data_IF_490336364703
#
_entry.id   IF_490336364703
#
_cell.length_a   1.000
_cell.length_b   1.000
_cell.length_c   1.000
_cell.angle_alpha   90.00
_cell.angle_beta   90.00
_cell.angle_gamma   90.00
#
_symmetry.space_group_name_H-M   'P 1'
#
loop_
_entity.id
_entity.type
_entity.pdbx_description
1 polymer ?
#
# COMPACT_ATOMS: atom_id res chain seq x y z
N UNK A 1 -22.34 -7.08 -9.10
CA UNK A 1 -20.89 -6.44 -9.78
C UNK A 1 -20.57 -5.72 -8.40
N UNK A 2 -19.77 -5.14 -8.08
CA UNK A 2 -19.22 -4.41 -7.63
C UNK A 2 -19.29 -3.02 -7.85
N UNK A 3 -20.23 -1.98 -7.78
CA UNK A 3 -20.22 -0.88 -7.75
C UNK A 3 -19.13 -0.35 -8.62
N UNK A 4 -18.80 0.44 -9.74
CA UNK A 4 -17.43 1.15 -10.03
C UNK A 4 -17.77 2.54 -9.89
N UNK A 5 -17.12 3.55 -9.13
CA UNK A 5 -17.42 5.03 -8.87
C UNK A 5 -16.36 5.67 -9.84
N UNK A 6 -16.84 6.29 -11.14
CA UNK A 6 -15.86 7.25 -11.77
C UNK A 6 -15.34 8.14 -11.25
N UNK A 7 -14.14 8.72 -11.25
CA UNK A 7 -12.89 9.88 -10.59
C UNK A 7 -12.32 10.20 -11.68
N UNK A 8 -12.52 11.83 -11.42
CA UNK A 8 -11.95 12.85 -12.40
C UNK A 8 -11.16 13.39 -11.15
N UNK A 9 -9.68 13.68 -11.29
CA UNK A 9 -9.17 14.25 -10.65
C UNK A 9 -8.02 15.36 -11.12
N UNK A 10 -8.38 16.50 -10.84
CA UNK A 10 -7.78 17.70 -11.26
C UNK A 10 -6.33 18.02 -10.65
N UNK A 11 -5.21 17.97 -10.94
CA UNK A 11 -4.21 18.18 -9.96
C UNK A 11 -3.36 18.66 -10.67
N UNK A 12 -2.53 19.92 -10.11
CA UNK A 12 -1.44 21.09 -11.03
C UNK A 12 -1.23 21.77 -10.07
N UNK A 13 -0.08 22.40 -10.37
CA UNK A 13 0.81 23.69 -9.54
C UNK A 13 1.63 24.50 -10.56
N UNK A 14 1.76 25.79 -10.54
CA UNK A 14 2.72 26.39 -11.05
C UNK A 14 3.92 26.33 -10.76
N UNK A 15 4.47 25.91 -9.53
CA UNK A 15 5.91 25.50 -9.39
C UNK A 15 6.25 24.53 -10.07
N UNK A 16 7.12 24.33 -11.10
CA UNK A 16 7.59 23.50 -12.16
C UNK A 16 8.25 22.27 -11.17
N UNK A 17 8.87 21.94 -9.62
CA UNK A 17 9.05 20.91 -8.69
C UNK A 17 7.82 20.52 -8.58
N UNK A 18 7.17 20.93 -7.96
CA UNK A 18 5.47 20.38 -7.77
C UNK A 18 5.01 19.68 -8.83
N UNK A 19 4.63 19.97 -9.97
CA UNK A 19 4.16 20.07 -11.15
C UNK A 19 5.17 18.13 -11.75
N UNK A 20 6.45 18.52 -11.51
CA UNK A 20 6.93 17.63 -12.09
C UNK A 20 6.97 16.24 -11.32
N UNK A 21 6.58 16.15 -10.05
CA UNK A 21 6.45 15.13 -8.95
C UNK A 21 5.11 14.95 -9.26
N UNK A 22 3.92 15.98 -9.38
CA UNK A 22 2.54 15.34 -9.84
C UNK A 22 2.73 14.62 -11.82
N UNK A 23 3.17 14.98 -12.18
CA UNK A 23 3.51 14.31 -13.39
C UNK A 23 3.99 12.93 -13.02
N UNK A 24 5.21 12.83 -12.10
CA UNK A 24 5.68 11.31 -12.10
C UNK A 24 4.99 10.54 -11.72
N UNK A 25 3.95 10.99 -10.76
CA UNK A 25 3.09 9.78 -10.13
C UNK A 25 1.94 9.07 -11.51
N UNK A 26 1.91 9.81 -12.46
CA UNK A 26 1.02 8.88 -13.43
C UNK A 26 1.62 8.06 -14.71
N UNK A 27 2.73 9.12 -14.96
CA UNK A 27 3.30 8.79 -16.29
C UNK A 27 4.37 7.85 -15.90
N UNK A 28 4.45 7.09 -14.80
CA UNK A 28 4.97 5.76 -13.89
C UNK A 28 6.50 5.76 -13.78
N UNK A 29 6.70 6.89 -14.00
CA UNK A 29 8.34 7.42 -13.68
C UNK A 29 8.68 7.64 -12.46
N UNK A 30 7.75 7.94 -11.24
CA UNK A 30 7.91 8.07 -9.36
C UNK A 30 8.59 6.26 -9.22
N UNK A 31 9.26 6.28 -8.25
CA UNK A 31 10.16 4.97 -7.83
C UNK A 31 9.01 4.50 -6.85
N UNK A 32 8.07 3.42 -7.37
CA UNK A 32 7.17 2.18 -6.84
C UNK A 32 8.37 1.17 -6.22
N UNK A 33 8.35 0.78 -4.95
CA UNK A 33 9.02 -0.50 -3.98
C UNK A 33 8.37 -0.75 -3.24
N UNK A 34 7.19 -0.48 -3.05
CA UNK A 34 5.97 -0.95 -1.87
C UNK A 34 6.40 -2.12 -1.64
N UNK A 35 5.68 -3.20 -2.69
CA UNK A 35 5.67 -4.50 -2.66
C UNK A 35 6.83 -5.38 -2.55
N UNK A 36 7.88 -4.74 -2.69
CA UNK A 36 9.28 -5.49 -2.80
C UNK A 36 10.11 -5.32 -1.64
N UNK A 37 9.68 -3.93 -0.67
CA UNK A 37 9.89 -3.65 0.64
C UNK A 37 8.82 -4.88 1.54
N UNK A 38 7.58 -4.92 1.15
CA UNK A 38 6.06 -5.86 1.80
C UNK A 38 7.20 -7.27 2.04
N UNK A 39 7.41 -7.75 0.54
CA UNK A 39 8.09 -9.09 0.18
C UNK A 39 9.38 -8.90 1.17
N UNK A 40 10.29 -8.53 1.66
CA UNK A 40 11.42 -8.50 1.98
C UNK A 40 10.94 -8.51 4.01
N UNK A 41 10.13 -7.55 3.95
CA UNK A 41 10.22 -7.77 5.74
C UNK A 41 9.32 -9.00 6.10
N UNK A 42 7.96 -9.52 5.09
CA UNK A 42 7.52 -10.68 5.08
C UNK A 42 8.36 -12.03 4.99
N UNK A 43 9.70 -12.02 4.26
CA UNK A 43 10.66 -13.13 4.50
C UNK A 43 11.21 -12.83 6.35
N UNK A 44 11.59 -11.80 6.54
CA UNK A 44 12.53 -11.50 7.49
C UNK A 44 11.87 -12.00 8.84
N UNK A 45 10.02 -11.82 8.42
CA UNK A 45 9.34 -12.45 9.43
C UNK A 45 9.54 -13.85 9.73
N UNK A 46 8.94 -14.50 8.36
CA UNK A 46 8.89 -16.13 8.29
C UNK A 46 9.91 -16.86 8.73
N UNK A 47 11.22 -16.11 8.53
CA UNK A 47 12.40 -16.45 9.27
C UNK A 47 12.54 -16.47 10.55
N UNK A 48 12.12 -16.07 11.31
CA UNK A 48 11.81 -15.03 12.42
C UNK A 48 11.00 -16.48 13.54
N UNK A 49 9.42 -16.47 12.73
CA UNK A 49 8.69 -17.24 13.35
C UNK A 49 9.64 -18.79 12.78
N UNK A 50 9.63 -19.16 12.05
CA UNK A 50 10.77 -20.37 11.95
C UNK A 50 12.10 -20.69 12.76
N UNK A 51 12.08 -19.45 13.41
CA UNK A 51 13.71 -19.11 13.87
C UNK A 51 14.93 -19.81 13.35
N UNK A 52 14.83 -19.12 12.03
CA UNK A 52 16.21 -18.58 11.42
C UNK A 52 16.67 -17.46 11.66
N UNK A 53 16.06 -16.85 12.48
CA UNK A 53 16.44 -15.68 12.67
C UNK A 53 16.11 -15.35 14.25
N UNK A 54 16.77 -14.69 14.94
CA UNK A 54 16.79 -14.75 16.69
C UNK A 54 17.56 -13.74 16.57
N UNK A 55 17.04 -13.28 17.97
CA UNK A 55 17.42 -11.48 18.62
C UNK A 55 18.87 -12.07 19.44
N UNK A 56 19.41 -10.41 19.97
CA UNK A 56 20.89 -10.93 20.15
C UNK A 56 20.58 -11.07 21.91
N UNK A 57 21.79 -11.87 22.81
CA UNK A 57 21.00 -11.63 23.98
C UNK A 57 20.58 -10.42 25.07
N UNK A 58 21.53 -9.73 24.58
CA UNK A 58 21.35 -8.05 24.88
C UNK A 58 20.10 -7.30 24.70
N UNK A 59 19.22 -7.90 23.86
CA UNK A 59 18.37 -7.50 22.98
C UNK A 59 16.74 -6.52 24.28
N UNK A 60 16.83 -5.65 24.05
CA UNK A 60 15.75 -4.57 25.06
C UNK A 60 14.90 -5.43 25.26
N UNK A 61 14.16 -5.88 26.60
CA UNK A 61 13.34 -6.78 26.73
C UNK A 61 11.93 -5.78 26.13
N UNK A 62 11.73 -5.15 26.14
CA UNK A 62 10.31 -4.40 26.12
C UNK A 62 10.15 -4.16 24.51
N UNK A 63 11.13 -4.82 23.55
CA UNK A 63 11.17 -4.78 22.66
C UNK A 63 10.84 -5.82 21.91
N UNK A 64 10.98 -7.07 22.89
CA UNK A 64 11.03 -8.38 22.60
C UNK A 64 9.14 -8.53 23.35
N UNK A 65 8.61 -8.17 24.02
CA UNK A 65 7.46 -7.95 24.73
C UNK A 65 6.24 -7.64 23.75
N UNK A 66 7.11 -6.41 23.37
CA UNK A 66 5.77 -5.81 22.44
C UNK A 66 6.25 -6.67 21.23
N UNK A 67 7.25 -7.28 20.60
CA UNK A 67 7.07 -8.01 19.41
C UNK A 67 5.85 -9.41 19.91
N UNK A 68 6.35 -9.68 20.49
CA UNK A 68 5.80 -11.04 21.18
C UNK A 68 4.19 -11.01 21.65
N UNK A 69 3.77 -9.82 22.04
CA UNK A 69 2.60 -9.51 21.88
C UNK A 69 1.49 -9.06 20.36
N UNK A 70 1.94 -9.05 19.80
CA UNK A 70 1.94 -8.92 18.00
C UNK A 70 1.93 -10.01 17.31
N UNK A 71 3.04 -10.61 18.11
CA UNK A 71 3.21 -12.21 16.90
C UNK A 71 3.70 -13.32 18.12
N UNK A 72 2.55 -13.64 18.99
CA UNK A 72 3.20 -14.84 19.90
C UNK A 72 3.73 -16.38 19.18
N UNK A 73 4.03 -16.25 17.84
CA UNK A 73 4.68 -17.12 16.90
C UNK A 73 6.13 -16.89 16.75
N UNK A 74 6.42 -15.67 16.67
CA UNK A 74 7.77 -15.17 16.44
C UNK A 74 8.68 -15.23 17.30
N UNK A 75 10.47 -15.81 16.97
CA UNK A 75 11.19 -16.07 17.86
C UNK A 75 11.69 -14.97 18.95
N UNK A 76 11.63 -14.67 20.09
CA UNK A 76 11.89 -13.85 20.90
C UNK A 76 12.98 -14.25 22.04
N UNK A 77 12.69 -16.20 22.03
CA UNK A 77 13.79 -16.46 23.71
C UNK A 77 14.74 -17.17 22.95
N UNK A 78 14.52 -17.53 21.52
CA UNK A 78 15.93 -17.88 20.63
C UNK A 78 17.59 -16.97 21.00
N UNK A 79 18.21 -16.76 20.63
CA UNK A 79 19.78 -16.12 20.68
C UNK A 79 20.89 -16.25 19.75
N UNK A 80 21.13 -15.39 19.61
CA UNK A 80 21.88 -15.30 17.96
C UNK A 80 23.04 -14.11 18.10
N UNK A 81 24.25 -14.01 18.95
CA UNK A 81 24.80 -12.94 19.24
C UNK A 81 25.96 -12.45 17.75
N UNK A 82 25.01 -12.26 16.89
CA UNK A 82 26.27 -11.93 15.48
C UNK A 82 24.86 -10.50 14.71
N UNK A 83 25.98 -9.56 14.03
CA UNK A 83 25.25 -8.68 13.07
C UNK A 83 23.94 -9.21 12.48
N UNK A 84 23.41 -10.78 12.20
CA UNK A 84 22.31 -11.21 11.54
C UNK A 84 21.36 -10.68 12.93
N UNK A 85 21.74 -11.17 14.34
CA UNK A 85 20.72 -11.02 15.22
C UNK A 85 20.40 -9.65 15.56
N UNK A 86 21.09 -8.52 15.32
CA UNK A 86 21.46 -7.48 15.94
C UNK A 86 20.13 -6.93 14.66
N UNK A 87 20.51 -6.60 13.44
CA UNK A 87 19.59 -7.03 12.35
C UNK A 87 18.22 -7.43 12.63
N UNK A 88 17.99 -8.26 13.08
CA UNK A 88 16.65 -8.89 13.27
C UNK A 88 16.27 -8.44 15.02
N UNK A 89 16.61 -7.75 15.49
CA UNK A 89 16.40 -7.34 16.85
C UNK A 89 16.23 -5.81 16.26
N UNK A 90 16.20 -4.95 15.30
CA UNK A 90 16.04 -3.75 14.81
C UNK A 90 14.87 -3.99 13.74
N UNK A 91 14.87 -5.02 13.11
CA UNK A 91 13.18 -5.77 12.44
C UNK A 91 12.10 -5.59 13.60
N UNK A 92 12.84 -6.13 14.30
CA UNK A 92 11.48 -6.35 15.86
C UNK A 92 11.15 -4.87 16.13
N UNK A 93 11.70 -3.81 16.53
CA UNK A 93 11.32 -2.29 16.65
C UNK A 93 10.66 -1.62 15.74
N UNK A 94 11.18 -2.26 14.45
CA UNK A 94 10.96 -1.86 13.07
C UNK A 94 9.14 -2.10 12.92
N UNK A 95 9.05 -3.87 13.07
CA UNK A 95 7.75 -4.13 13.15
C UNK A 95 6.60 -3.29 14.15
N UNK A 96 7.03 -2.53 15.28
CA UNK A 96 6.25 -2.30 16.01
C UNK A 96 5.51 -0.93 16.00
N UNK A 97 6.54 0.09 15.43
CA UNK A 97 6.41 1.18 15.11
C UNK A 97 6.92 1.79 13.93
N UNK A 98 7.32 0.75 12.88
CA UNK A 98 7.86 1.38 11.59
C UNK A 98 7.11 1.51 10.15
N UNK A 99 7.08 2.11 9.70
CA UNK A 99 5.60 2.39 8.40
C UNK A 99 6.80 2.51 7.15
N UNK A 100 6.06 1.61 6.08
CA UNK A 100 6.45 1.59 4.41
C UNK A 100 6.19 2.73 3.78
N UNK A 101 7.61 3.09 3.45
CA UNK A 101 7.15 4.28 2.39
C UNK A 101 8.31 4.67 1.77
N UNK A 102 8.21 5.43 0.48
CA UNK A 102 9.51 5.90 -0.63
C UNK A 102 10.57 6.62 1.02
N UNK A 103 10.91 7.24 1.76
CA UNK A 103 11.48 7.91 2.84
C UNK A 103 12.35 6.42 3.75
N UNK A 104 11.52 5.11 3.92
CA UNK A 104 12.06 4.26 4.63
C UNK A 104 12.53 2.95 3.59
N UNK A 105 12.38 3.05 2.34
CA UNK A 105 12.77 2.07 1.63
C UNK A 105 14.60 1.91 1.71
N UNK A 106 15.62 2.86 2.27
CA UNK A 106 16.52 2.09 1.55
C UNK A 106 17.08 1.74 3.57
N UNK A 107 16.22 2.36 4.42
CA UNK A 107 16.58 1.89 5.98
C UNK A 107 15.97 0.06 5.69
N UNK A 108 14.66 -0.17 4.99
CA UNK A 108 14.43 -1.13 4.32
C UNK A 108 15.96 -2.69 3.83
N UNK A 109 15.90 -2.10 2.80
CA UNK A 109 17.03 -2.52 2.18
C UNK A 109 18.13 -2.84 2.73
N UNK A 110 18.60 -1.60 3.82
CA UNK A 110 19.67 -1.95 4.60
C UNK A 110 19.61 -3.14 5.56
N UNK A 111 18.27 -3.33 6.48
CA UNK A 111 17.93 -3.99 7.09
C UNK A 111 18.22 -5.67 6.37
N UNK A 112 17.40 -5.21 5.73
CA UNK A 112 17.23 -6.80 4.72
C UNK A 112 18.20 -7.60 4.42
N UNK A 113 19.55 -6.66 4.00
CA UNK A 113 20.56 -7.16 3.34
C UNK A 113 21.59 -7.75 4.56
N UNK A 114 21.63 -7.00 5.88
CA UNK A 114 21.71 -7.65 7.09
C UNK A 114 21.75 -8.72 7.51
N UNK A 115 20.35 -9.41 7.46
CA UNK A 115 19.79 -9.89 7.84
C UNK A 115 20.48 -11.72 7.01
N UNK A 116 21.10 -11.58 6.16
CA UNK A 116 21.83 -12.74 5.20
C UNK A 116 20.58 -12.99 4.41
N UNK A 117 19.60 -13.23 4.35
CA UNK A 117 18.40 -13.77 3.91
C UNK A 117 17.94 -13.48 2.41
N UNK A 118 18.78 -12.55 1.59
CA UNK A 118 19.23 -12.32 -0.05
C UNK A 118 19.71 -13.39 -0.56
N UNK A 119 21.05 -14.00 0.61
CA UNK A 119 21.88 -14.92 0.15
C UNK A 119 20.87 -16.76 0.54
N UNK A 120 20.13 -16.33 1.33
CA UNK A 120 19.31 -17.70 1.45
C UNK A 120 18.72 -18.45 0.78
N UNK A 121 19.28 -18.99 0.24
CA UNK A 121 18.38 -20.37 -0.82
C UNK A 121 17.37 -21.12 -0.22
N UNK A 122 16.10 -21.56 -0.71
CA UNK A 122 15.63 -22.61 0.07
C UNK A 122 16.04 -23.67 0.46
N UNK A 123 16.69 -24.11 -0.52
CA UNK A 123 17.58 -25.31 -0.58
C UNK A 123 18.70 -25.73 0.68
N UNK A 124 19.21 -24.46 1.09
CA UNK A 124 20.06 -24.65 2.08
C UNK A 124 19.67 -24.29 3.84
N UNK A 125 17.93 -23.53 3.32
CA UNK A 125 17.65 -23.71 4.57
C UNK A 125 16.97 -25.35 4.96
N UNK A 126 17.95 -25.35 6.43
CA UNK A 126 17.89 -26.70 7.61
C UNK A 126 16.18 -27.27 7.51
N UNK A 127 16.36 -29.05 7.38
CA UNK A 127 15.24 -29.53 7.20
C UNK A 127 14.12 -29.67 8.04
N UNK A 128 14.78 -29.21 9.12
CA UNK A 128 13.52 -28.70 10.30
C UNK A 128 13.35 -27.65 10.34
N UNK A 129 13.50 -26.33 9.33
CA UNK A 129 13.48 -24.91 9.68
C UNK A 129 12.58 -25.08 8.35
N UNK A 130 12.01 -25.62 7.75
CA UNK A 130 11.65 -25.42 6.01
C UNK A 130 10.53 -26.39 6.61
N UNK A 131 10.48 -27.53 7.43
CA UNK A 131 9.21 -28.15 7.98
C UNK A 131 8.46 -27.44 8.57
N UNK A 132 8.98 -26.54 9.43
CA UNK A 132 8.02 -25.03 10.34
C UNK A 132 7.65 -24.10 9.52
N UNK A 133 8.55 -23.31 8.59
CA UNK A 133 8.11 -22.67 7.52
C UNK A 133 7.14 -23.44 6.38
N UNK A 134 7.06 -24.36 6.09
CA UNK A 134 5.71 -25.66 5.62
C UNK A 134 4.87 -25.38 6.06
N UNK A 135 4.85 -25.64 7.32
CA UNK A 135 3.55 -25.98 8.82
C UNK A 135 2.67 -24.59 8.59
N UNK A 136 3.39 -23.62 8.41
CA UNK A 136 3.01 -21.76 8.64
C UNK A 136 2.51 -21.53 7.21
N UNK A 137 3.09 -21.90 6.40
CA UNK A 137 2.32 -21.36 5.17
C UNK A 137 1.01 -21.08 4.15
N UNK A 138 0.36 -22.30 4.66
CA UNK A 138 -1.05 -22.55 4.07
C UNK A 138 -2.03 -20.98 4.56
N UNK A 139 -1.29 -20.65 5.71
CA UNK A 139 -2.05 -19.39 6.39
C UNK A 139 -1.40 -18.10 6.11
N UNK A 140 -0.71 -18.28 5.58
CA UNK A 140 -0.12 -16.76 4.74
C UNK A 140 0.02 -16.57 2.98
N UNK A 141 -0.30 -17.66 2.74
CA UNK A 141 -0.15 -18.02 1.52
C UNK A 141 -0.95 -17.04 0.60
N UNK A 142 -2.21 -16.79 0.67
CA UNK A 142 -3.18 -16.25 -0.08
C UNK A 142 -2.71 -14.63 0.13
N UNK A 143 -2.83 -13.99 1.68
CA UNK A 143 -2.45 -12.51 2.20
C UNK A 143 -0.87 -12.48 1.46
N UNK A 144 0.34 -12.97 1.28
CA UNK A 144 1.60 -12.93 0.90
C UNK A 144 1.38 -12.95 -0.85
N UNK A 145 0.92 -13.83 -1.19
CA UNK A 145 1.13 -14.22 -2.73
C UNK A 145 -0.36 -13.56 -3.85
N UNK A 146 -1.33 -13.24 -3.15
CA UNK A 146 -2.86 -13.46 -3.85
C UNK A 146 -3.27 -14.49 -4.36
N UNK A 147 -2.45 -15.96 -4.24
CA UNK A 147 -3.26 -17.28 -4.62
C UNK A 147 -3.01 -18.42 -3.81
N UNK A 148 -3.97 -18.79 -3.78
CA UNK A 148 -4.44 -20.17 -3.02
C UNK A 148 -3.70 -21.11 -3.44
N UNK A 149 -2.96 -21.84 -2.55
CA UNK A 149 -2.02 -22.85 -2.80
C UNK A 149 -0.76 -22.67 -3.80
N UNK A 150 -0.02 -21.78 -3.29
CA UNK A 150 1.52 -21.55 -3.60
C UNK A 150 2.36 -21.81 -2.93
N UNK A 151 2.99 -22.66 -3.84
CA UNK A 151 4.35 -23.28 -3.35
C UNK A 151 5.04 -22.03 -2.62
N UNK A 152 5.36 -22.36 -1.25
CA UNK A 152 6.61 -21.46 -0.30
C UNK A 152 7.96 -21.58 -0.80
N UNK A 153 8.26 -22.77 -1.39
CA UNK A 153 10.06 -22.46 -2.02
C UNK A 153 9.83 -21.68 -3.23
N UNK A 154 9.22 -21.80 -4.00
CA UNK A 154 8.87 -20.70 -5.02
C UNK A 154 8.95 -19.08 -4.49
N UNK A 155 8.08 -18.90 -3.51
CA UNK A 155 7.87 -17.50 -3.17
C UNK A 155 9.31 -17.34 -2.02
N UNK A 156 9.88 -18.14 -1.24
CA UNK A 156 11.27 -18.06 -0.91
C UNK A 156 12.37 -17.14 -1.63
N UNK A 157 11.90 -18.21 -2.85
CA UNK A 157 12.99 -17.78 -4.02
C UNK A 157 12.41 -16.71 -5.04
N UNK A 158 11.50 -15.97 -4.81
CA UNK A 158 10.92 -14.79 -5.79
C UNK A 158 12.03 -13.76 -5.46
N UNK A 159 12.93 -13.47 -6.37
CA UNK A 159 14.40 -12.33 -5.73
C UNK A 159 13.41 -11.23 -5.32
N UNK A 160 13.62 -10.95 -4.51
CA UNK A 160 13.31 -9.36 -3.63
C UNK A 160 14.35 -8.57 -4.49
N UNK A 161 14.00 -8.08 -5.96
CA UNK A 161 14.87 -7.67 -6.90
C UNK A 161 14.27 -6.24 -7.00
N UNK A 162 14.97 -5.30 -7.30
CA UNK A 162 14.53 -3.99 -7.76
C UNK A 162 13.58 -3.76 -8.67
N UNK A 163 12.16 -3.71 -8.62
CA UNK A 163 11.39 -3.47 -9.47
C UNK A 163 10.96 -1.97 -9.41
N UNK A 164 10.55 -1.25 -10.14
CA UNK A 164 9.55 -0.01 -10.35
C UNK A 164 8.45 -0.75 -10.29
N UNK A 165 7.47 -0.80 -9.69
CA UNK A 165 6.22 -1.38 -10.02
C UNK A 165 5.03 -0.53 -10.65
N UNK A 166 5.86 0.92 -10.95
CA UNK A 166 4.39 1.83 -11.59
C UNK A 166 4.78 1.27 -13.20
N UNK A 167 4.08 1.91 -13.45
CA UNK A 167 3.37 1.58 -14.68
C UNK A 167 3.18 2.94 -15.34
N UNK A 168 3.53 3.39 -16.76
CA UNK A 168 2.47 4.64 -17.49
C UNK A 168 1.38 4.57 -17.37
N UNK A 169 0.40 5.37 -16.88
CA UNK A 169 -1.27 5.20 -16.77
C UNK A 169 -1.79 4.94 -15.49
N UNK A 170 -0.72 4.18 -14.39
CA UNK A 170 -0.90 3.59 -13.38
C UNK A 170 -0.94 4.27 -12.19
N UNK A 171 -1.61 4.65 -11.32
CA UNK A 171 -1.62 5.23 -9.73
C UNK A 171 -1.68 4.19 -8.60
N UNK A 172 -0.25 3.93 -8.03
CA UNK A 172 -0.18 3.02 -6.85
C UNK A 172 -0.48 4.22 -5.67
N UNK A 173 -1.89 4.15 -5.21
CA UNK A 173 -2.38 5.32 -4.27
C UNK A 173 -1.73 4.91 -2.74
N UNK A 174 -1.07 3.92 -2.75
CA UNK A 174 -0.37 3.21 -1.55
C UNK A 174 1.41 4.43 -1.21
N UNK A 175 1.86 4.73 -2.35
CA UNK A 175 2.83 5.59 -2.40
C UNK A 175 2.52 7.10 -1.83
N UNK A 176 1.14 7.06 -1.25
CA UNK A 176 0.55 8.45 -0.57
C UNK A 176 0.31 8.46 0.47
N UNK A 177 0.82 7.33 1.02
CA UNK A 177 0.45 6.93 2.61
C UNK A 177 1.66 6.01 2.90
N UNK A 178 1.19 6.28 4.41
CA UNK A 178 2.30 5.74 5.28
C UNK A 178 1.97 4.19 5.96
N UNK A 179 2.39 3.03 5.23
CA UNK A 179 2.06 1.77 5.61
C UNK A 179 2.59 1.35 7.23
N UNK A 180 1.83 1.20 7.84
CA UNK A 180 2.42 0.69 9.19
C UNK A 180 3.06 -1.18 8.41
N UNK A 181 4.20 -0.88 9.05
CA UNK A 181 4.66 -2.46 8.77
C UNK A 181 3.77 -3.51 9.32
N UNK A 182 3.49 -3.67 10.39
CA UNK A 182 2.78 -4.21 11.29
C UNK A 182 1.27 -5.17 10.17
N UNK A 183 0.77 -4.01 9.87
CA UNK A 183 -0.41 -4.06 8.81
C UNK A 183 -0.20 -4.84 7.31
N UNK A 184 1.50 -4.57 7.15
CA UNK A 184 1.78 -5.61 5.80
C UNK A 184 2.32 -7.04 6.29
N UNK A 185 3.06 -6.93 7.09
CA UNK A 185 3.22 -8.27 7.22
C UNK A 185 2.44 -9.20 8.59
N UNK A 186 1.52 -8.93 9.60
CA UNK A 186 0.90 -9.56 10.27
C UNK A 186 -0.61 -10.09 9.57
N UNK A 187 -0.22 -11.23 9.32
CA UNK A 187 -2.35 -12.23 8.84
C UNK A 187 -2.34 -12.80 10.05
N UNK A 188 -3.81 -12.59 10.35
CA UNK A 188 -4.31 -12.52 11.35
C UNK A 188 -4.64 -13.90 11.40
N UNK A 189 -4.29 -15.29 12.25
CA UNK A 189 -4.76 -16.24 12.73
C UNK A 189 -4.46 -16.24 14.13
N UNK A 190 -4.86 -15.64 15.33
CA UNK A 190 -5.09 -15.66 16.57
C UNK A 190 -6.73 -16.36 16.92
N UNK A 191 -6.67 -17.57 17.04
CA UNK A 191 -8.07 -18.40 16.91
C UNK A 191 -9.45 -18.14 16.18
N UNK A 192 -8.66 -17.89 15.15
CA UNK A 192 -9.69 -18.42 13.69
C UNK A 192 -11.17 -16.65 13.91
N UNK A 193 -10.77 -15.81 14.41
CA UNK A 193 -11.22 -14.40 14.74
C UNK A 193 -10.28 -13.27 13.80
N UNK A 194 -10.98 -12.35 13.25
CA UNK A 194 -10.45 -11.35 12.75
C UNK A 194 -10.04 -9.64 13.70
N UNK A 195 -8.70 -9.75 14.00
CA UNK A 195 -8.39 -8.66 14.79
C UNK A 195 -7.29 -7.89 13.70
N UNK A 196 -7.57 -7.16 13.02
CA UNK A 196 -7.30 -5.38 12.72
C UNK A 196 -6.23 -5.52 12.03
N UNK A 197 -5.47 -6.01 11.52
CA UNK A 197 -4.53 -5.69 10.93
C UNK A 197 -4.05 -6.42 9.50
N UNK A 198 -4.78 -6.46 8.32
CA UNK A 198 -4.85 -6.67 7.32
C UNK A 198 -4.16 -5.44 6.58
N UNK A 199 -3.41 -5.72 5.45
CA UNK A 199 -3.15 -4.55 4.83
C UNK A 199 -4.19 -3.97 3.93
N UNK A 200 -4.92 -4.95 3.40
CA UNK A 200 -5.95 -4.71 2.53
C UNK A 200 -7.00 -3.39 3.31
N UNK A 201 -7.25 -3.19 4.70
CA UNK A 201 -8.33 -2.81 5.55
C UNK A 201 -7.80 -1.37 5.93
N UNK A 202 -6.38 -1.56 6.65
CA UNK A 202 -5.81 -0.77 6.37
C UNK A 202 -5.57 0.26 5.38
N UNK A 203 -5.04 -0.13 4.27
CA UNK A 203 -5.15 0.76 2.60
C UNK A 203 -6.28 1.18 2.34
N UNK A 204 -7.75 -0.02 2.55
CA UNK A 204 -8.95 0.66 2.28
C UNK A 204 -9.35 1.68 3.04
N UNK A 205 -8.76 1.93 4.74
CA UNK A 205 -9.08 2.78 5.32
C UNK A 205 -8.38 3.87 5.26
N UNK A 206 -7.37 4.20 5.25
CA UNK A 206 -6.30 5.15 4.64
C UNK A 206 -6.55 5.94 3.34
N UNK A 207 -6.97 4.97 2.19
CA UNK A 207 -7.42 5.74 1.20
C UNK A 207 -8.74 5.83 0.49
N UNK A 208 -9.94 5.67 1.69
CA UNK A 208 -11.16 5.06 1.00
C UNK A 208 -11.65 4.43 0.43
N UNK A 209 -11.16 3.71 -0.22
CA UNK A 209 -11.23 3.08 -1.44
C UNK A 209 -10.89 1.78 -1.67
N UNK A 210 -11.31 0.93 -2.36
CA UNK A 210 -10.72 -0.62 -1.82
C UNK A 210 -9.79 -1.19 -2.90
N UNK A 211 -8.91 -1.10 -2.08
CA UNK A 211 -7.65 -1.28 -2.96
C UNK A 211 -6.69 -0.15 -3.48
N UNK A 212 -5.60 -0.11 -4.06
CA UNK A 212 -4.47 1.26 -4.05
C UNK A 212 -4.23 0.99 -5.39
N UNK A 213 -4.28 0.16 -6.45
CA UNK A 213 -3.71 0.90 -7.92
C UNK A 213 -4.64 0.33 -8.71
N UNK A 214 -4.86 2.08 -9.53
CA UNK A 214 -5.98 2.54 -10.33
C UNK A 214 -5.17 2.34 -11.88
N UNK A 215 -6.05 2.49 -12.98
CA UNK A 215 -5.50 2.80 -14.06
C UNK A 215 -5.84 4.04 -14.23
N UNK A 216 -5.16 4.98 -14.65
CA UNK A 216 -5.93 6.31 -14.94
C UNK A 216 -5.65 6.77 -16.62
N UNK A 217 -6.25 7.62 -17.15
CA UNK A 217 -6.51 8.24 -18.39
C UNK A 217 -6.42 9.76 -18.12
N UNK A 218 -5.52 10.63 -19.12
CA UNK A 218 -5.37 11.74 -19.48
C UNK A 218 -6.25 11.95 -20.16
N UNK A 219 -6.44 13.19 -20.13
CA UNK A 219 -8.15 13.61 -20.82
C UNK A 219 -7.77 15.21 -21.32
N UNK A 220 -8.24 15.37 -22.42
CA UNK A 220 -8.03 16.63 -23.36
C UNK A 220 -8.03 18.00 -22.10
N UNK A 221 -8.17 18.36 -21.34
CA UNK A 221 -8.78 19.05 -20.93
C UNK A 221 -7.53 19.11 -19.75
N UNK A 222 -6.57 17.89 -19.65
CA UNK A 222 -5.28 18.22 -18.70
C UNK A 222 -6.34 17.23 -17.31
N UNK A 223 -7.28 16.54 -17.02
CA UNK A 223 -7.75 15.92 -15.71
C UNK A 223 -7.06 14.29 -15.80
N UNK A 224 -7.08 13.48 -14.84
CA UNK A 224 -7.28 12.45 -15.13
C UNK A 224 -8.42 11.54 -14.60
N UNK A 225 -8.99 10.52 -15.31
CA UNK A 225 -9.99 9.99 -14.72
C UNK A 225 -9.32 8.56 -14.74
N UNK A 226 -10.42 7.68 -13.74
CA UNK A 226 -9.81 6.55 -13.19
C UNK A 226 -11.25 6.00 -12.47
N UNK A 227 -11.27 4.51 -12.22
CA UNK A 227 -12.64 4.05 -11.76
C UNK A 227 -12.22 3.38 -10.17
N UNK A 228 -12.86 3.15 -8.98
CA UNK A 228 -12.68 2.64 -8.14
C UNK A 228 -13.78 1.35 -7.62
N UNK A 229 -13.72 0.96 -6.58
CA UNK A 229 -14.41 0.14 -6.31
C UNK A 229 -15.30 0.96 -5.12
N UNK A 230 -16.95 0.85 -5.46
CA UNK A 230 -17.57 1.47 -4.69
C UNK A 230 -17.84 2.17 -3.97
N UNK A 231 -16.73 3.53 -3.73
CA UNK A 231 -16.22 4.89 -3.05
C UNK A 231 -15.39 5.20 -3.89
N UNK A 232 -15.53 7.20 -4.05
CA UNK A 232 -14.97 7.73 -5.05
C UNK A 232 -13.32 8.05 -3.70
N UNK A 233 -12.20 8.14 -4.37
CA UNK A 233 -11.20 8.11 -4.04
C UNK A 233 -11.25 10.06 -3.36
N UNK A 234 -11.54 10.26 -2.78
CA UNK A 234 -11.36 11.69 -2.12
C UNK A 234 -10.53 12.05 -1.04
N UNK A 235 -9.91 11.13 -0.96
CA UNK A 235 -8.76 11.05 0.03
C UNK A 235 -7.83 11.65 -0.53
N UNK A 236 -7.35 11.62 -2.27
CA UNK A 236 -6.55 12.12 -2.92
C UNK A 236 -6.43 14.05 -2.84
N UNK A 237 -7.26 14.45 -2.68
CA UNK A 237 -6.83 15.42 -2.97
C UNK A 237 -6.54 16.36 -1.34
N UNK A 238 -6.31 15.65 -0.20
CA UNK A 238 -5.10 15.38 0.71
C UNK A 238 -4.33 15.00 0.70
N UNK A 239 -4.13 13.65 0.16
CA UNK A 239 -3.30 12.84 -0.26
C UNK A 239 -1.51 12.88 -0.86
N UNK A 240 -2.17 13.89 -2.52
CA UNK A 240 -1.38 14.53 -3.35
C UNK A 240 -0.40 15.72 -2.59
N UNK A 241 -1.19 16.52 -1.92
CA UNK A 241 -0.14 17.54 -1.20
C UNK A 241 0.92 17.29 -0.48
N UNK A 242 -0.21 16.04 0.46
CA UNK A 242 0.88 15.90 1.16
C UNK A 242 1.81 15.10 1.05
N UNK A 243 1.78 14.25 -0.02
CA UNK A 243 3.25 13.19 -0.63
C UNK A 243 4.01 14.04 -1.39
N UNK A 244 3.21 15.25 -1.91
CA UNK A 244 4.72 16.68 -2.50
C UNK A 244 5.49 16.92 -1.75
N UNK A 245 5.10 17.08 -0.47
CA UNK A 245 5.47 18.58 0.87
C UNK A 245 6.27 17.61 1.51
N UNK A 246 6.13 16.17 1.16
CA UNK A 246 6.96 14.80 2.01
C UNK A 246 8.28 15.19 1.03
N UNK A 247 7.98 14.79 -0.51
CA UNK A 247 9.09 14.68 -1.29
C UNK A 247 9.75 15.79 -1.31
N UNK A 248 9.48 17.11 -1.03
CA UNK A 248 10.08 18.70 -0.96
C UNK A 248 11.22 18.47 0.40
N UNK A 249 10.86 18.19 0.93
CA UNK A 249 10.71 18.88 2.57
C UNK A 249 10.09 19.67 2.92
N UNK A 250 9.04 19.83 2.31
CA UNK A 250 7.93 21.29 3.02
C UNK A 250 6.93 21.19 3.59
N UNK A 251 6.54 22.26 4.11
CA UNK A 251 5.32 22.53 5.05
C UNK A 251 4.03 22.66 3.87
N UNK A 252 3.28 21.62 4.19
CA UNK A 252 1.93 21.72 3.00
C UNK A 252 0.97 22.86 2.62
N UNK A 253 1.22 23.80 3.78
CA UNK A 253 0.84 25.11 3.57
C UNK A 253 1.57 26.32 2.47
N UNK A 254 2.92 25.79 2.54
CA UNK A 254 4.06 26.51 1.33
C UNK A 254 3.43 26.19 -0.12
N UNK A 255 2.61 25.25 -0.32
CA UNK A 255 2.88 24.62 -1.73
C UNK A 255 1.77 24.87 -2.54
N UNK A 256 1.77 25.68 -3.75
CA UNK A 256 1.15 25.65 -4.37
C UNK A 256 0.64 24.79 -5.31
N UNK A 257 -0.10 23.97 -4.52
CA UNK A 257 -1.01 22.52 -5.41
C UNK A 257 -2.69 22.89 -5.22
N UNK A 258 -2.40 22.73 -6.68
CA UNK A 258 -4.54 22.60 -6.64
C UNK A 258 -4.76 21.25 -7.13
N UNK A 259 -5.54 20.04 -5.95
CA UNK A 259 -6.15 18.90 -5.76
C UNK A 259 -7.31 18.90 -6.12
N UNK A 260 -8.07 18.66 -6.65
CA UNK A 260 -9.86 18.27 -6.63
C UNK A 260 -10.06 17.03 -7.60
N UNK A 261 -11.14 16.16 -6.69
CA UNK A 261 -11.77 15.07 -6.93
C UNK A 261 -12.85 15.47 -7.52
N UNK A 262 -13.24 14.90 -8.55
CA UNK A 262 -14.94 14.88 -9.03
C UNK A 262 -14.91 13.42 -8.85
N UNK A 263 -16.67 13.28 -8.78
CA UNK A 263 -16.87 12.05 -8.88
C UNK A 263 -18.11 11.58 -8.93
N UNK A 264 -18.43 10.73 -10.01
CA UNK A 264 -20.32 10.14 -10.01
C UNK A 264 -20.30 8.33 -9.69
N UNK A 265 -21.65 8.16 -9.69
CA UNK A 265 -21.41 6.51 -9.46
C UNK A 265 -23.09 6.76 -9.24
N UNK A 266 -23.15 6.37 -10.78
CA UNK A 266 -24.43 5.91 -11.63
C UNK A 266 -25.38 4.91 -10.70
N UNK A 267 -24.72 4.11 -10.45
CA UNK A 267 -25.41 2.91 -9.55
C UNK A 267 -26.34 2.90 -8.17
N UNK A 268 -25.61 4.44 -7.70
CA UNK A 268 -26.10 4.94 -6.25
C UNK A 268 -26.58 6.06 -6.33
N UNK A 269 -26.93 7.20 -7.48
CA UNK A 269 -27.59 8.41 -8.08
C UNK A 269 -26.22 9.25 -7.06
N UNK A 270 -25.13 9.13 -7.13
CA UNK A 270 -24.79 10.41 -6.59
C UNK A 270 -23.74 10.81 -7.20
N UNK A 271 -23.53 12.09 -7.21
CA UNK A 271 -22.02 12.91 -7.73
C UNK A 271 -21.49 13.71 -6.51
N UNK A 272 -19.76 14.05 -6.74
CA UNK A 272 -19.90 15.46 -5.60
C UNK A 272 -18.06 15.59 -6.16
N UNK A 273 -18.04 16.52 -5.14
CA UNK A 273 -16.36 17.20 -5.45
C UNK A 273 -15.97 17.13 -4.22
N UNK A 274 -14.81 16.62 -4.40
CA UNK A 274 -13.72 16.48 -2.61
C UNK A 274 -14.73 15.48 -1.69
N UNK A 275 -14.65 16.35 -0.48
CA UNK A 275 -15.28 15.93 0.82
C UNK A 275 -17.33 16.29 0.34
N UNK A 276 -17.60 16.52 -0.55
CA UNK A 276 -19.14 17.08 -0.64
C UNK A 276 -19.93 16.55 -1.65
N UNK A 277 -20.82 15.42 -1.10
CA UNK A 277 -21.25 14.46 -1.97
C UNK A 277 -22.96 15.51 -2.12
N UNK A 278 -23.43 15.15 -3.81
CA UNK A 278 -24.55 15.62 -4.30
C UNK A 278 -25.76 15.02 -4.73
N UNK A 279 -27.17 14.68 -4.73
CA UNK A 279 -27.54 13.86 -5.58
C UNK A 279 -27.28 14.12 -7.42
N UNK A 280 -27.53 13.01 -8.27
CA UNK A 280 -27.52 13.31 -9.74
C UNK A 280 -29.07 14.07 -9.85
N UNK A 281 -28.52 15.11 -10.69
CA UNK A 281 -29.98 15.91 -11.24
C UNK A 281 -30.65 14.86 -12.37
N UNK A 282 -31.71 15.12 -12.77
CA UNK A 282 -32.62 14.20 -13.59
C UNK A 282 -33.36 15.62 -14.46
N UNK A 283 -33.30 15.20 -15.93
CA UNK A 283 -34.03 15.80 -16.64
C UNK A 283 -35.48 14.88 -17.18
N UNK A 284 -35.83 15.47 -18.05
CA UNK A 284 -36.88 14.57 -18.52
C UNK A 284 -36.23 14.64 -20.29
N UNK A 285 -35.99 14.08 -20.91
CA UNK A 285 -36.04 14.41 -22.05
C UNK A 285 -37.57 14.80 -23.02
N UNK A 286 -38.01 16.15 -23.29
CA UNK A 286 -38.96 16.09 -23.88
C UNK A 286 -39.72 15.86 -25.08
N UNK A 287 -38.91 14.97 -26.30
CA UNK A 287 -39.02 14.36 -27.47
C UNK A 287 -39.34 12.67 -27.11
N UNK A 288 -38.66 12.23 -25.65
CA UNK A 288 -38.43 10.57 -25.66
C UNK A 288 -39.49 9.95 -24.59
N UNK A 289 -39.71 11.51 -23.43
CA UNK A 289 -40.09 10.90 -22.04
C UNK A 289 -39.44 10.24 -21.49
N UNK A 290 -38.05 10.13 -21.94
CA UNK A 290 -37.06 9.07 -20.93
C UNK A 290 -36.18 10.46 -19.90
N UNK A 291 -36.31 10.24 -18.60
CA UNK A 291 -35.74 10.43 -17.98
C UNK A 291 -33.71 10.49 -17.97
N UNK A 292 -33.33 11.41 -18.13
CA UNK A 292 -31.78 11.06 -18.45
C UNK A 292 -31.27 11.72 -17.02
N UNK A 293 -30.12 10.62 -16.31
CA UNK A 293 -29.65 11.28 -15.47
C UNK A 293 -28.36 12.18 -15.88
N UNK A 294 -28.41 13.52 -15.60
CA UNK A 294 -27.24 14.85 -15.70
C UNK A 294 -26.53 14.76 -14.61
N UNK A 295 -25.16 15.06 -14.87
CA UNK A 295 -24.19 15.40 -14.38
C UNK A 295 -24.28 17.04 -13.93
N UNK A 296 -23.47 17.59 -13.05
CA UNK A 296 -23.75 18.64 -12.73
C UNK A 296 -22.30 19.82 -13.98
N UNK A 297 -22.35 20.83 -13.84
CA UNK A 297 -21.68 21.18 -15.29
C UNK A 297 -20.25 21.30 -14.96
N UNK A 298 -20.20 21.29 -14.22
CA UNK A 298 -18.49 21.24 -13.74
C UNK A 298 -18.05 19.51 -13.31
N UNK A 299 -18.89 19.12 -12.55
CA UNK A 299 -18.57 17.81 -12.82
C UNK A 299 -18.35 17.08 -14.54
N UNK A 300 -19.48 17.20 -15.41
CA UNK A 300 -19.27 16.95 -16.61
C UNK A 300 -17.94 17.25 -17.13
N UNK A 301 -17.99 18.32 -17.25
CA UNK A 301 -16.36 19.46 -18.01
C UNK A 301 -15.12 18.61 -17.21
N UNK A 302 -15.10 18.33 -15.50
CA UNK A 302 -13.97 17.21 -15.19
C UNK A 302 -13.69 16.06 -16.01
N UNK A 303 -14.97 15.42 -16.06
CA UNK A 303 -14.76 14.33 -17.22
C UNK A 303 -14.48 14.37 -18.90
N UNK A 304 -14.51 15.39 -19.05
CA UNK A 304 -14.47 15.89 -20.87
C UNK A 304 -15.78 15.78 -21.55
N UNK A 305 -16.81 15.35 -21.20
CA UNK A 305 -17.93 15.81 -21.90
C UNK A 305 -18.76 17.02 -21.98
#
# INVERSE_FOLDING_TARGET
>A
MPNWCANALEASSNNTQEQAIIDSLFNGTVVNRTEEMITKLRKIYIAGVAGILSPISDAPEHVLDSAFSLSPNIATKARMNNDTGDAYCDFLRFMVDGVISPATYADIDTLYARTGLASLWWGDIPAAKRKAIKAIWPYYAYDYTGRYYSDVSAWWMTASVERNQSEEGELDMRLLTEIPVKSAILVDLVNGRSSRHDLYQWVSTALSVSGGLVKTRLQDNGNYTFDTPNRPARSLSHLIPTYIANALNADECDLDVGCTVFFYEPGNAFQGIDDTTMDLTFTENEESGEIEEDLLPEIAEAFGY
#
